data_IF_197715514570
#
_entry.id   IF_197715514570
#
_cell.length_a   1.000
_cell.length_b   1.000
_cell.length_c   1.000
_cell.angle_alpha   90.00
_cell.angle_beta   90.00
_cell.angle_gamma   90.00
#
_symmetry.space_group_name_H-M   'P 1'
#
loop_
_entity.id
_entity.type
_entity.pdbx_description
1 polymer ?
#
# COMPACT_ATOMS: atom_id res chain seq x y z
N UNK A 1 13.24 -2.48 0.65
CA UNK A 1 13.32 -2.08 -1.27
C UNK A 1 12.23 -0.89 -1.02
N UNK A 2 12.58 0.22 -2.04
CA UNK A 2 11.50 1.14 -2.50
C UNK A 2 10.79 1.39 -3.52
N UNK A 3 9.45 1.18 -3.19
CA UNK A 3 8.19 1.03 -3.90
C UNK A 3 7.20 1.93 -4.34
N UNK A 4 7.07 2.68 -4.92
CA UNK A 4 5.62 3.39 -4.85
C UNK A 4 4.53 3.21 -4.87
N UNK A 5 3.55 4.03 -4.18
CA UNK A 5 1.57 3.15 -4.08
C UNK A 5 1.22 3.56 -5.68
N UNK A 6 0.93 2.48 -6.11
CA UNK A 6 0.85 2.85 -7.58
C UNK A 6 -0.69 2.82 -7.70
N UNK A 7 -1.57 2.10 -6.49
CA UNK A 7 -3.01 2.07 -6.54
C UNK A 7 -3.63 1.77 -5.44
N UNK A 8 -4.62 1.71 -5.14
CA UNK A 8 -5.50 1.54 -3.86
C UNK A 8 -7.15 1.51 -3.97
N UNK A 9 -7.53 0.01 -4.55
CA UNK A 9 -8.50 -0.25 -4.68
C UNK A 9 -9.45 -1.09 -2.95
N UNK A 10 -10.52 -1.02 -3.46
CA UNK A 10 -11.53 -1.89 -2.57
C UNK A 10 -11.33 -3.04 -2.37
N UNK A 11 -11.30 -3.78 -1.06
CA UNK A 11 -11.31 -5.02 -1.33
C UNK A 11 -12.33 -5.89 -1.21
N UNK A 12 -13.44 -4.83 -1.55
CA UNK A 12 -14.91 -5.45 -1.17
C UNK A 12 -15.77 -5.41 -0.08
N UNK A 13 -15.14 -5.38 0.79
CA UNK A 13 -15.96 -5.21 2.62
C UNK A 13 -17.10 -4.23 2.44
N UNK A 14 -15.97 -3.12 2.07
CA UNK A 14 -17.07 -1.62 2.25
C UNK A 14 -17.41 -0.81 0.72
N UNK A 15 -17.28 -1.91 -0.45
CA UNK A 15 -17.19 -1.00 -1.43
C UNK A 15 -17.30 -2.28 -2.57
N UNK A 16 -17.72 -1.63 -3.76
CA UNK A 16 -16.91 -3.22 -5.35
C UNK A 16 -15.52 -2.76 -5.12
N UNK A 17 -15.35 -4.36 -5.03
CA UNK A 17 -13.90 -4.89 -5.46
C UNK A 17 -13.51 -4.57 -6.65
N UNK A 18 -12.21 -3.80 -6.33
CA UNK A 18 -11.83 -3.65 -7.98
C UNK A 18 -11.31 -1.72 -8.47
N UNK A 19 -12.57 -1.10 -7.59
CA UNK A 19 -12.80 0.17 -7.66
C UNK A 19 -12.06 1.18 -6.63
N UNK A 20 -10.93 2.08 -7.28
CA UNK A 20 -10.46 2.94 -6.79
C UNK A 20 -10.66 3.49 -5.45
N UNK A 21 -10.24 3.59 -4.14
CA UNK A 21 -10.63 4.11 -3.32
C UNK A 21 -10.36 5.43 -3.20
N UNK A 22 -11.54 6.36 -3.20
CA UNK A 22 -11.02 7.43 -3.33
C UNK A 22 -11.94 8.29 -2.24
N UNK A 23 -12.29 7.52 -1.03
CA UNK A 23 -13.04 8.06 -0.10
C UNK A 23 -11.82 8.38 1.02
N UNK A 24 -11.86 9.22 2.22
CA UNK A 24 -10.70 9.28 3.08
C UNK A 24 -9.23 10.72 2.40
N UNK A 25 -8.32 9.75 2.71
CA UNK A 25 -6.78 10.26 2.62
C UNK A 25 -6.29 9.11 1.39
N UNK A 26 -7.19 8.19 1.11
CA UNK A 26 -6.49 7.54 0.23
C UNK A 26 -6.19 8.26 -1.50
N UNK A 27 -6.63 8.62 -1.87
CA UNK A 27 -6.50 9.68 -3.12
C UNK A 27 -4.96 10.19 -2.87
N UNK A 28 -4.38 10.35 -1.41
CA UNK A 28 -3.40 11.47 -1.06
C UNK A 28 -1.94 10.82 -0.91
N UNK A 29 -2.08 9.20 -1.16
CA UNK A 29 -1.05 8.18 -0.91
C UNK A 29 -0.47 7.68 -2.20
N UNK A 30 -1.31 8.05 -3.35
CA UNK A 30 -0.80 7.32 -4.32
C UNK A 30 0.24 8.14 -4.82
N UNK A 31 1.38 7.15 -5.64
CA UNK A 31 2.36 8.02 -6.26
C UNK A 31 3.53 7.99 -4.52
N UNK A 32 2.93 7.82 -3.27
CA UNK A 32 4.00 7.92 -2.31
C UNK A 32 5.30 7.01 -2.27
N UNK A 33 6.09 7.27 -2.14
CA UNK A 33 7.48 5.84 -2.03
C UNK A 33 7.42 5.61 -0.54
N UNK A 34 7.54 4.15 -0.34
CA UNK A 34 7.55 3.63 0.39
C UNK A 34 8.67 2.49 0.79
N UNK A 35 9.14 2.54 1.89
CA UNK A 35 9.83 1.50 2.55
C UNK A 35 9.48 0.08 2.26
N UNK A 36 9.52 -1.07 1.61
CA UNK A 36 8.52 -2.27 1.96
C UNK A 36 9.35 -3.37 2.29
N UNK A 37 9.57 -3.62 3.37
CA UNK A 37 10.21 -5.07 3.77
C UNK A 37 9.20 -6.12 3.52
N UNK A 38 9.19 -7.34 2.66
CA UNK A 38 8.81 -8.36 2.04
C UNK A 38 8.66 -9.44 3.15
N UNK A 39 9.83 -9.53 3.93
CA UNK A 39 9.98 -10.17 5.25
C UNK A 39 9.00 -10.01 6.38
N UNK A 40 8.69 -8.96 6.21
CA UNK A 40 7.48 -8.34 7.64
C UNK A 40 6.10 -8.42 7.54
N UNK A 41 6.12 -8.97 5.73
CA UNK A 41 4.67 -9.07 5.25
C UNK A 41 4.25 -10.17 5.53
N UNK A 42 3.09 -10.76 6.12
CA UNK A 42 2.32 -11.79 6.66
C UNK A 42 1.16 -11.98 6.62
N UNK A 43 0.34 -12.72 6.65
CA UNK A 43 -1.02 -12.59 6.39
C UNK A 43 -1.93 -12.63 7.69
N UNK A 44 -2.58 -11.88 8.57
CA UNK A 44 -3.46 -11.98 9.93
C UNK A 44 -2.84 -10.85 10.88
N UNK A 45 -1.69 -10.21 10.09
CA UNK A 45 -0.69 -8.91 10.76
C UNK A 45 -0.86 -7.56 9.61
N UNK A 46 -1.25 -6.53 10.80
CA UNK A 46 -0.89 -5.05 9.77
C UNK A 46 -0.10 -5.16 9.15
N UNK A 47 0.35 -4.65 7.69
CA UNK A 47 0.97 -3.90 6.79
C UNK A 47 1.74 -2.20 7.62
N UNK A 48 2.43 -2.58 8.02
CA UNK A 48 3.44 -1.61 8.13
C UNK A 48 4.23 -0.84 6.91
N UNK A 49 3.31 0.45 6.36
CA UNK A 49 4.08 1.37 5.15
C UNK A 49 5.20 2.42 5.75
N UNK A 50 6.24 2.78 5.69
CA UNK A 50 7.14 3.83 6.39
C UNK A 50 7.57 4.09 4.79
N UNK A 51 6.76 5.77 4.71
CA UNK A 51 7.19 6.74 3.94
C UNK A 51 8.80 7.10 3.72
N UNK A 52 9.08 7.52 2.75
CA UNK A 52 10.29 7.85 2.23
C UNK A 52 10.18 8.99 1.99
N UNK A 53 8.67 9.39 0.85
CA UNK A 53 9.09 10.67 0.24
C UNK A 53 7.57 11.10 -0.33
N UNK A 54 7.05 11.70 -0.35
CA UNK A 54 5.70 12.26 -0.58
C UNK A 54 4.95 12.24 -2.03
N UNK A 55 4.37 12.58 -2.51
CA UNK A 55 3.90 12.62 -3.90
C UNK A 55 4.36 13.06 -5.04
N UNK A 56 4.96 14.59 -4.10
CA UNK A 56 5.61 15.68 -4.99
C UNK A 56 7.11 15.53 -4.84
N UNK A 57 7.38 14.30 -4.60
CA UNK A 57 9.18 14.15 -4.21
C UNK A 57 10.18 14.64 -2.69
N UNK A 58 8.87 15.69 -1.81
CA UNK A 58 9.54 16.42 -0.46
C UNK A 58 9.86 14.37 0.42
N UNK A 59 10.49 15.17 1.24
CA UNK A 59 10.62 14.18 2.10
C UNK A 59 9.75 13.53 3.07
N UNK A 60 9.43 12.43 3.25
CA UNK A 60 8.22 12.30 4.10
C UNK A 60 8.12 10.94 5.03
N UNK A 61 9.99 10.76 5.60
CA UNK A 61 10.46 9.58 6.23
C UNK A 61 10.24 9.80 7.40
N UNK A 62 9.59 10.61 8.34
CA UNK A 62 9.59 10.28 9.96
C UNK A 62 7.45 10.51 9.42
N UNK A 63 6.78 9.89 8.74
CA UNK A 63 5.52 8.77 8.59
C UNK A 63 5.41 7.73 8.05
N UNK A 64 4.43 7.16 8.89
CA UNK A 64 4.66 5.75 8.29
C UNK A 64 2.31 5.51 8.16
N UNK A 65 2.13 4.56 7.57
CA UNK A 65 1.08 4.09 7.30
C UNK A 65 0.95 2.40 7.56
N UNK A 66 -0.31 2.72 9.11
CA UNK A 66 -0.20 1.10 9.18
C UNK A 66 -1.81 0.85 8.75
N UNK A 67 -1.77 -0.30 7.68
CA UNK A 67 -3.35 -0.73 7.61
C UNK A 67 -4.09 -1.93 8.59
N UNK A 68 -5.33 -2.22 8.08
CA UNK A 68 -5.92 -3.23 8.42
C UNK A 68 -5.19 -4.60 8.15
N UNK A 69 -5.32 -5.59 8.88
CA UNK A 69 -4.43 -7.15 8.64
C UNK A 69 -4.88 -7.32 7.31
N UNK A 70 -3.71 -7.76 7.06
CA UNK A 70 -3.40 -8.71 5.51
C UNK A 70 -3.88 -10.24 5.15
N UNK A 71 -4.57 -10.31 4.77
CA UNK A 71 -5.39 -10.78 4.32
C UNK A 71 -5.29 -11.91 3.12
N UNK A 72 -4.25 -11.39 2.16
CA UNK A 72 -4.23 -11.73 0.88
C UNK A 72 -2.74 -11.49 0.26
N UNK A 73 -1.68 -11.88 -0.05
CA UNK A 73 -0.74 -11.97 -0.87
C UNK A 73 -0.75 -12.16 -2.57
N UNK A 74 -1.18 -11.08 -3.41
CA UNK A 74 -1.41 -11.85 -4.97
C UNK A 74 -0.11 -11.74 -5.64
N UNK A 75 0.91 -11.39 -5.06
CA UNK A 75 2.16 -10.91 -6.19
C UNK A 75 2.89 -10.35 -5.45
N UNK A 76 4.54 -10.70 -5.55
CA UNK A 76 5.47 -9.96 -4.82
C UNK A 76 6.93 -10.57 -5.84
N UNK A 77 7.77 -9.59 -6.17
CA UNK A 77 8.67 -9.58 -6.99
C UNK A 77 9.13 -8.20 -7.11
N UNK A 78 10.77 -8.14 -7.86
CA UNK A 78 11.40 -7.00 -7.78
C UNK A 78 10.29 -5.99 -8.63
N UNK A 79 9.58 -5.91 -9.19
CA UNK A 79 8.74 -4.72 -9.91
C UNK A 79 7.88 -4.24 -9.43
N UNK A 80 6.90 -5.38 -8.41
CA UNK A 80 5.55 -4.97 -8.49
C UNK A 80 5.14 -6.14 -7.04
N UNK A 81 4.23 -5.28 -6.54
CA UNK A 81 3.93 -6.21 -5.37
C UNK A 81 2.63 -6.32 -4.98
N UNK A 82 1.66 -6.96 -5.04
CA UNK A 82 0.15 -6.53 -4.26
C UNK A 82 -0.17 -7.11 -3.20
N UNK A 83 -0.99 -6.51 -2.66
CA UNK A 83 -1.34 -6.80 -1.39
C UNK A 83 -2.47 -6.72 -0.81
N UNK A 84 -3.56 -7.30 -0.41
CA UNK A 84 -4.68 -7.09 0.04
C UNK A 84 -4.91 -7.24 1.34
N UNK A 85 -5.50 -6.15 2.53
CA UNK A 85 -5.71 -6.21 3.57
C UNK A 85 -7.36 -6.35 3.59
N UNK A 86 -7.86 -5.96 4.74
CA UNK A 86 -9.11 -6.05 5.18
C UNK A 86 -10.17 -4.95 4.48
N UNK A 87 -9.68 -4.18 4.13
CA UNK A 87 -10.52 -2.48 3.20
C UNK A 87 -9.83 -2.55 2.69
N UNK A 88 -8.85 -2.70 1.33
CA UNK A 88 -7.92 -2.22 0.44
C UNK A 88 -7.31 -3.50 -0.17
N UNK A 89 -7.20 -3.52 -1.32
CA UNK A 89 -5.53 -3.82 -1.71
C UNK A 89 -5.03 -3.47 -2.99
N UNK A 90 -3.47 -3.04 -2.34
CA UNK A 90 -2.45 -2.08 -2.54
C UNK A 90 -1.50 -2.37 -3.57
N UNK A 91 -1.67 -1.86 -4.80
CA UNK A 91 -0.31 -2.46 -5.49
C UNK A 91 0.92 -1.35 -5.66
N UNK A 92 1.61 -1.34 -5.63
CA UNK A 92 3.01 -1.27 -5.47
C UNK A 92 3.84 -1.64 -7.08
N UNK A 93 4.73 -0.77 -7.09
CA UNK A 93 6.15 -0.68 -8.49
C UNK A 93 6.87 0.09 -7.83
N UNK A 94 8.02 -0.70 -8.73
CA UNK A 94 9.67 -0.50 -7.87
C UNK A 94 9.70 0.74 -8.17
N UNK A 95 10.12 1.53 -7.39
CA UNK A 95 10.60 3.07 -7.23
C UNK A 95 11.67 3.47 -7.93
#
# INVERSE_FOLDING_TARGET
>A
MEYKIKRIIHSGLRGTRGIDRTDGRYPLRIVRTVDLNLNDIKIGCPMILKYLKNADGSDYSNMFLKTSNIVGIHGVDELFACIETMNSIFEFERA
#
